data_IF_672540755442
#
_entry.id   IF_672540755442
#
_cell.length_a   1.000
_cell.length_b   1.000
_cell.length_c   1.000
_cell.angle_alpha   90.00
_cell.angle_beta   90.00
_cell.angle_gamma   90.00
#
_symmetry.space_group_name_H-M   'P 1'
#
loop_
_entity.id
_entity.type
_entity.pdbx_description
1 polymer ?
#
# COMPACT_ATOMS: atom_id res chain seq x y z
N UNK A 1 -21.83 55.26 -7.72
CA UNK A 1 -22.20 54.77 -6.86
C UNK A 1 -21.21 53.23 -7.14
N UNK A 2 -19.94 52.82 -7.50
CA UNK A 2 -19.58 51.90 -7.88
C UNK A 2 -20.35 50.53 -7.09
N UNK A 3 -20.69 49.52 -7.59
CA UNK A 3 -20.74 48.29 -7.18
C UNK A 3 -19.51 46.69 -7.14
N UNK A 4 -18.97 47.15 -6.34
CA UNK A 4 -17.49 46.14 -6.20
C UNK A 4 -18.24 45.34 -6.37
N UNK A 5 -18.57 43.85 -7.00
CA UNK A 5 -18.92 42.41 -6.93
C UNK A 5 -17.65 41.79 -6.31
N UNK A 6 -18.24 41.39 -5.17
CA UNK A 6 -17.61 40.00 -3.91
C UNK A 6 -17.04 39.65 -5.16
N UNK A 7 -15.39 39.11 -4.98
CA UNK A 7 -14.67 37.78 -5.28
C UNK A 7 -14.83 36.57 -5.11
N UNK A 8 -15.43 35.87 -6.02
CA UNK A 8 -15.95 34.47 -5.24
C UNK A 8 -14.33 33.83 -4.81
N UNK A 9 -13.87 33.62 -3.87
CA UNK A 9 -13.31 32.89 -3.49
C UNK A 9 -13.78 31.28 -3.25
N UNK A 10 -13.82 30.34 -4.98
CA UNK A 10 -14.64 29.59 -5.17
C UNK A 10 -13.33 28.61 -3.76
N UNK A 11 -13.50 28.28 -3.24
CA UNK A 11 -12.45 27.19 -1.87
C UNK A 11 -11.89 25.91 -3.07
N UNK A 12 -10.43 26.31 -3.37
CA UNK A 12 -10.06 25.12 -4.33
C UNK A 12 -10.02 23.76 -3.24
N UNK A 13 -11.03 22.80 -3.63
CA UNK A 13 -10.89 21.75 -3.14
C UNK A 13 -9.46 20.48 -3.46
N UNK A 14 -8.79 19.97 -2.17
CA UNK A 14 -7.72 19.52 -2.41
C UNK A 14 -8.00 18.20 -2.17
N UNK A 15 -7.19 17.34 -2.31
CA UNK A 15 -6.67 16.13 -2.07
C UNK A 15 -6.84 15.53 -0.93
N UNK A 16 -7.20 14.55 -0.53
CA UNK A 16 -7.05 13.84 0.88
C UNK A 16 -5.70 13.38 0.91
N UNK A 17 -4.73 13.98 0.97
CA UNK A 17 -3.47 12.98 1.02
C UNK A 17 -3.60 11.53 2.08
N UNK A 18 -4.64 12.29 2.89
CA UNK A 18 -4.05 11.67 4.37
C UNK A 18 -4.46 9.73 3.83
N UNK A 19 -5.11 9.57 3.13
CA UNK A 19 -5.14 7.87 2.28
C UNK A 19 -3.78 7.11 2.24
N UNK A 20 -2.95 8.02 1.62
CA UNK A 20 -1.35 7.83 1.61
C UNK A 20 -0.41 7.35 2.75
N UNK A 21 -0.89 8.07 4.20
CA UNK A 21 -0.29 7.69 5.25
C UNK A 21 -0.98 6.18 5.61
N UNK A 22 -2.19 6.75 5.61
CA UNK A 22 -2.96 4.89 6.15
C UNK A 22 -2.43 3.81 5.01
N UNK A 23 -2.48 3.57 3.76
CA UNK A 23 -1.57 3.16 3.05
C UNK A 23 -0.10 2.21 3.49
N UNK A 24 0.60 3.13 3.66
CA UNK A 24 1.95 3.09 3.92
C UNK A 24 2.34 2.58 5.05
N UNK A 25 1.62 3.14 6.12
CA UNK A 25 1.60 2.05 7.76
C UNK A 25 1.32 0.30 7.58
N UNK A 26 0.57 0.07 6.65
CA UNK A 26 0.37 -1.02 6.39
C UNK A 26 1.62 -1.69 5.31
N UNK A 27 2.51 -1.61 4.38
CA UNK A 27 3.29 -1.77 3.96
C UNK A 27 4.45 -1.97 5.02
N UNK A 28 4.76 -0.34 5.93
CA UNK A 28 5.45 -0.58 7.16
C UNK A 28 5.46 -1.72 8.32
N UNK A 29 3.88 -1.87 8.96
CA UNK A 29 3.87 -2.89 9.81
C UNK A 29 4.31 -4.26 9.08
N UNK A 30 3.55 -4.73 7.78
CA UNK A 30 3.76 -5.89 7.27
C UNK A 30 5.13 -6.45 7.15
N UNK A 31 5.84 -5.42 6.17
CA UNK A 31 7.28 -5.64 6.36
C UNK A 31 8.30 -5.56 7.58
N UNK A 32 7.69 -5.39 8.35
CA UNK A 32 8.28 -5.32 9.33
C UNK A 32 8.52 -6.90 10.59
N UNK A 33 6.90 -7.20 10.26
CA UNK A 33 6.69 -8.25 11.10
C UNK A 33 6.73 -9.53 10.13
N UNK A 34 6.66 -9.67 8.89
CA UNK A 34 6.93 -10.77 7.70
C UNK A 34 8.19 -11.78 8.13
N UNK A 35 9.36 -10.81 8.20
CA UNK A 35 10.95 -11.69 8.34
C UNK A 35 10.38 -12.38 9.39
N UNK A 36 10.18 -12.30 10.34
CA UNK A 36 10.19 -12.70 11.57
C UNK A 36 9.00 -14.16 11.49
N UNK A 37 8.16 -13.43 11.13
CA UNK A 37 7.17 -15.22 10.83
C UNK A 37 7.28 -16.20 9.61
N UNK A 38 8.61 -15.42 8.47
CA UNK A 38 8.73 -16.74 7.83
C UNK A 38 10.15 -17.29 8.58
N UNK A 39 11.16 -16.78 9.11
CA UNK A 39 12.27 -17.27 10.29
C UNK A 39 11.29 -18.08 11.40
N UNK A 40 10.62 -18.27 12.08
CA UNK A 40 9.50 -18.60 13.00
C UNK A 40 8.75 -20.00 11.88
N UNK A 41 9.00 -20.27 10.90
CA UNK A 41 8.45 -21.81 10.10
C UNK A 41 9.44 -22.78 10.09
N UNK A 42 8.91 -23.52 10.89
CA UNK A 42 9.51 -24.99 10.93
C UNK A 42 9.90 -25.74 9.95
N UNK A 43 11.48 -26.07 9.64
CA UNK A 43 11.40 -27.32 8.49
C UNK A 43 10.74 -28.20 8.15
N UNK A 44 10.06 -28.52 7.17
CA UNK A 44 9.12 -29.23 6.44
C UNK A 44 7.95 -28.58 6.76
N UNK A 45 7.40 -27.64 7.63
CA UNK A 45 6.17 -27.09 7.55
C UNK A 45 5.27 -26.15 6.50
N UNK A 46 5.17 -27.00 5.69
CA UNK A 46 4.64 -26.46 4.65
C UNK A 46 3.08 -25.99 4.49
N UNK A 47 2.68 -26.07 5.07
CA UNK A 47 1.15 -25.62 5.56
C UNK A 47 1.40 -24.33 6.14
N UNK A 48 2.41 -23.82 6.97
CA UNK A 48 2.70 -23.00 7.39
C UNK A 48 4.01 -21.80 6.57
N UNK A 49 4.43 -22.06 6.08
CA UNK A 49 5.10 -21.54 5.14
C UNK A 49 3.87 -21.09 3.82
N UNK A 50 3.03 -21.95 3.54
CA UNK A 50 2.39 -21.92 2.42
C UNK A 50 1.11 -20.25 2.95
N UNK A 51 0.76 -20.41 4.23
CA UNK A 51 -0.26 -19.22 4.99
C UNK A 51 0.97 -17.93 5.02
N UNK A 52 2.00 -18.13 5.63
CA UNK A 52 2.65 -16.40 5.55
C UNK A 52 3.27 -16.30 4.86
N UNK A 53 3.48 -17.39 3.23
CA UNK A 53 4.23 -16.69 2.31
C UNK A 53 2.60 -16.81 0.96
N UNK A 54 1.66 -16.89 1.02
CA UNK A 54 0.77 -16.41 0.68
C UNK A 54 0.57 -14.78 1.10
N UNK A 55 0.61 -14.84 2.43
CA UNK A 55 0.60 -13.27 3.01
C UNK A 55 1.13 -12.43 2.31
N UNK A 56 2.77 -12.99 2.51
CA UNK A 56 3.85 -11.79 2.03
C UNK A 56 3.35 -11.72 0.56
N UNK A 57 3.06 -12.13 -0.93
CA UNK A 57 2.82 -12.32 -1.66
C UNK A 57 1.30 -11.20 -1.95
N UNK A 58 0.48 -11.09 -0.93
CA UNK A 58 -0.66 -10.48 -1.40
C UNK A 58 -0.15 -9.16 -0.93
N UNK A 59 0.74 -8.76 0.16
CA UNK A 59 1.17 -7.52 0.62
C UNK A 59 2.59 -7.00 -0.91
N UNK A 60 3.42 -7.60 -1.17
CA UNK A 60 4.14 -7.64 -2.47
C UNK A 60 3.54 -6.88 -3.71
N UNK A 61 2.21 -7.76 -3.96
CA UNK A 61 1.17 -7.72 -4.94
C UNK A 61 0.49 -6.25 -5.17
N UNK A 62 -0.05 -5.71 -3.43
CA UNK A 62 -0.48 -4.48 -3.11
C UNK A 62 0.66 -3.16 -3.13
N UNK A 63 2.14 -3.47 -3.04
CA UNK A 63 3.04 -2.83 -3.18
C UNK A 63 3.13 -2.55 -4.88
N UNK A 64 3.23 -3.33 -5.34
CA UNK A 64 3.30 -3.21 -6.88
C UNK A 64 1.81 -2.05 -7.20
N UNK A 65 0.92 -2.74 -7.15
CA UNK A 65 0.11 -1.99 -7.75
C UNK A 65 -0.34 -0.57 -7.35
N UNK A 66 0.60 -0.26 -6.04
CA UNK A 66 0.23 1.10 -5.34
C UNK A 66 1.41 1.74 -6.61
N UNK A 67 2.79 1.25 -6.49
CA UNK A 67 3.82 2.20 -7.38
C UNK A 67 3.08 2.11 -8.65
N UNK A 68 2.65 1.13 -9.39
CA UNK A 68 2.04 1.43 -10.41
C UNK A 68 0.88 2.15 -10.88
N UNK A 69 0.21 2.71 -10.27
CA UNK A 69 -1.08 3.39 -9.80
C UNK A 69 -0.18 5.36 -9.90
N UNK A 70 0.49 5.30 -8.69
CA UNK A 70 1.57 6.47 -8.63
C UNK A 70 2.10 6.71 -10.48
N UNK A 71 3.23 5.88 -10.83
CA UNK A 71 3.47 5.90 -12.23
C UNK A 71 3.03 6.26 -12.86
N UNK A 72 1.64 5.72 -12.97
CA UNK A 72 0.82 6.28 -14.59
C UNK A 72 -0.10 7.05 -14.27
N UNK A 73 -0.51 7.69 -12.99
CA UNK A 73 -1.36 8.78 -12.50
C UNK A 73 -0.94 9.76 -12.08
N UNK A 74 0.00 10.08 -10.95
CA UNK A 74 0.50 10.92 -10.26
C UNK A 74 2.15 11.62 -10.74
N UNK A 75 3.12 10.70 -11.44
CA UNK A 75 4.23 11.70 -11.65
C UNK A 75 4.38 11.78 -13.24
N UNK A 76 3.16 11.77 -14.06
CA UNK A 76 3.13 12.08 -15.42
C UNK A 76 2.71 13.98 -14.79
N UNK A 77 1.69 13.89 -14.14
CA UNK A 77 0.82 15.12 -13.79
C UNK A 77 2.02 15.93 -12.97
N UNK A 78 2.64 15.52 -11.92
CA UNK A 78 3.60 16.04 -11.11
C UNK A 78 5.08 16.69 -12.14
N UNK A 79 5.11 15.75 -13.68
CA UNK A 79 6.42 16.32 -13.95
C UNK A 79 5.82 17.72 -14.95
N UNK A 80 4.52 17.70 -15.45
CA UNK A 80 3.59 18.72 -15.92
C UNK A 80 3.85 20.07 -15.10
N UNK A 81 2.98 19.71 -13.72
CA UNK A 81 2.64 21.16 -13.26
C UNK A 81 3.87 21.71 -12.07
N UNK A 82 4.76 21.07 -11.70
CA UNK A 82 5.45 20.93 -10.59
C UNK A 82 7.12 20.66 -11.24
N UNK A 83 7.27 21.78 -12.37
CA UNK A 83 8.49 21.09 -12.93
C UNK A 83 9.78 21.45 -11.87
N UNK A 84 9.47 22.32 -11.40
CA UNK A 84 10.74 22.39 -9.85
C UNK A 84 11.26 21.04 -9.60
N UNK A 85 10.22 20.14 -9.54
CA UNK A 85 10.23 19.32 -8.66
C UNK A 85 10.57 17.84 -9.49
N UNK A 86 11.09 17.90 -10.76
CA UNK A 86 11.30 17.15 -11.65
C UNK A 86 12.04 16.19 -11.23
N UNK A 87 13.21 16.24 -10.52
CA UNK A 87 14.61 15.71 -10.66
C UNK A 87 14.02 15.14 -9.26
N UNK A 88 12.89 15.23 -8.23
CA UNK A 88 12.23 14.68 -6.96
C UNK A 88 11.74 13.31 -7.39
N UNK A 89 10.85 13.85 -8.57
CA UNK A 89 10.22 12.39 -9.14
C UNK A 89 10.53 11.57 -9.77
N UNK A 90 11.56 11.85 -10.54
CA UNK A 90 12.40 10.70 -11.30
C UNK A 90 13.20 10.16 -10.11
N UNK A 91 13.69 10.69 -9.18
CA UNK A 91 14.11 10.03 -7.87
C UNK A 91 12.88 8.77 -6.94
N UNK A 92 11.77 9.34 -7.25
CA UNK A 92 11.09 8.30 -6.85
C UNK A 92 10.52 7.25 -7.94
N UNK A 93 10.32 7.25 -9.37
CA UNK A 93 10.42 6.61 -10.32
C UNK A 93 12.30 5.34 -10.35
N UNK A 94 13.16 5.97 -9.99
CA UNK A 94 14.19 5.17 -9.59
C UNK A 94 14.10 4.57 -8.64
N UNK A 95 13.50 4.90 -6.77
CA UNK A 95 13.00 3.37 -6.56
C UNK A 95 12.00 2.57 -6.32
N UNK A 96 10.93 2.62 -7.51
CA UNK A 96 10.31 2.50 -7.62
C UNK A 96 10.84 0.87 -8.46
N UNK A 97 11.58 0.90 -8.92
CA UNK A 97 12.51 0.81 -10.29
C UNK A 97 13.30 -0.49 -8.68
N UNK A 98 14.10 0.15 -8.11
CA UNK A 98 14.72 -0.87 -6.73
C UNK A 98 13.85 -1.55 -6.34
N UNK A 99 12.69 -1.26 -6.22
CA UNK A 99 11.47 -1.89 -5.28
C UNK A 99 11.46 -3.29 -5.70
N UNK A 100 10.78 -3.15 -7.52
CA UNK A 100 10.89 -4.10 -8.49
C UNK A 100 11.67 -4.89 -8.72
N UNK A 101 13.15 -5.07 -8.78
CA UNK A 101 14.37 -5.57 -8.03
C UNK A 101 13.92 -6.20 -7.10
N UNK A 102 13.98 -6.20 -6.16
CA UNK A 102 13.64 -7.13 -4.79
C UNK A 102 12.14 -7.91 -5.11
N UNK A 103 10.77 -7.28 -5.84
CA UNK A 103 10.19 -7.95 -6.02
C UNK A 103 10.47 -9.24 -7.09
N UNK A 104 10.98 -9.32 -7.83
CA UNK A 104 11.57 -10.27 -9.15
C UNK A 104 12.57 -11.33 -8.54
N UNK A 105 13.36 -10.77 -7.23
CA UNK A 105 14.29 -11.64 -6.47
C UNK A 105 13.29 -12.41 -5.80
N UNK A 106 11.97 -11.74 -4.66
CA UNK A 106 11.33 -13.02 -3.90
C UNK A 106 10.76 -13.80 -4.52
N UNK A 107 9.80 -13.68 -5.87
CA UNK A 107 8.85 -14.67 -6.59
C UNK A 107 9.87 -15.96 -6.58
N UNK A 108 10.53 -16.91 -7.18
CA UNK A 108 11.36 -17.77 -7.20
C UNK A 108 11.73 -18.00 -5.78
N UNK A 109 11.90 -17.48 -5.38
CA UNK A 109 12.78 -17.95 -4.01
C UNK A 109 11.12 -18.42 -3.13
N UNK A 110 10.09 -16.88 -2.71
CA UNK A 110 9.00 -17.61 -2.22
C UNK A 110 8.26 -18.57 -2.36
N UNK A 111 7.91 -19.29 -4.04
CA UNK A 111 7.25 -20.16 -4.75
C UNK A 111 8.33 -21.42 -4.16
N UNK A 112 10.15 -21.69 -4.00
CA UNK A 112 10.41 -22.91 -3.66
C UNK A 112 9.67 -22.85 -2.01
N UNK A 113 10.21 -21.84 -1.77
CA UNK A 113 10.03 -21.96 0.15
C UNK A 113 8.66 -22.26 0.31
N UNK A 114 7.61 -21.75 -0.05
CA UNK A 114 6.18 -22.80 0.07
C UNK A 114 5.97 -23.75 -0.13
N UNK A 115 6.61 -24.50 -0.69
CA UNK A 115 7.21 -25.99 -1.37
C UNK A 115 7.47 -26.95 -0.60
N UNK A 116 8.73 -26.46 0.10
CA UNK A 116 9.56 -26.85 0.93
C UNK A 116 9.17 -26.64 2.06
N UNK A 117 9.32 -25.47 2.64
CA UNK A 117 9.22 -25.11 3.77
C UNK A 117 10.92 -25.30 4.67
N UNK A 118 11.61 -25.20 3.72
CA UNK A 118 13.43 -25.29 3.96
C UNK A 118 13.77 -24.09 4.56
N UNK A 119 14.28 -23.95 6.17
CA UNK A 119 15.24 -22.90 6.90
C UNK A 119 15.63 -21.92 5.81
N UNK A 120 16.62 -22.90 5.18
CA UNK A 120 17.18 -22.00 4.71
C UNK A 120 17.03 -21.04 3.47
N UNK A 121 15.88 -21.70 2.75
CA UNK A 121 14.91 -21.13 1.83
C UNK A 121 14.48 -20.00 2.29
N UNK A 122 14.10 -20.31 3.59
CA UNK A 122 13.12 -19.00 4.33
C UNK A 122 13.81 -18.13 5.12
N UNK A 123 14.87 -18.77 5.21
CA UNK A 123 16.28 -17.65 5.82
C UNK A 123 16.69 -16.64 4.42
N UNK A 124 16.36 -17.22 3.10
CA UNK A 124 16.69 -15.95 2.07
C UNK A 124 15.58 -15.52 1.70
N UNK A 125 14.28 -15.50 2.03
CA UNK A 125 13.29 -15.04 1.84
C UNK A 125 13.10 -13.59 2.30
N UNK A 126 13.54 -14.00 3.75
CA UNK A 126 13.00 -13.06 5.37
C UNK A 126 14.34 -12.25 4.92
N UNK A 127 15.52 -12.40 4.78
CA UNK A 127 16.60 -11.71 4.10
C UNK A 127 16.08 -10.48 3.11
N UNK A 128 15.39 -11.06 1.93
CA UNK A 128 15.42 -10.15 0.62
C UNK A 128 13.82 -9.44 1.44
N UNK A 129 13.51 -9.92 1.88
CA UNK A 129 11.77 -8.99 2.22
C UNK A 129 12.61 -7.61 3.66
N UNK A 130 13.66 -8.19 4.25
CA UNK A 130 14.47 -7.40 5.17
C UNK A 130 15.27 -5.93 3.84
N UNK A 131 15.75 -6.06 3.04
CA UNK A 131 16.43 -5.95 2.08
C UNK A 131 15.45 -4.80 1.54
N UNK A 132 14.07 -5.18 0.53
CA UNK A 132 13.24 -4.51 0.54
C UNK A 132 12.33 -3.77 1.35
N UNK A 133 12.30 -4.07 2.66
CA UNK A 133 11.80 -3.04 3.55
C UNK A 133 12.45 -1.68 4.28
N UNK A 134 14.25 -2.20 4.00
CA UNK A 134 14.92 -0.58 4.18
C UNK A 134 14.88 0.19 2.47
N UNK A 135 14.75 -0.60 1.58
CA UNK A 135 15.02 0.46 0.48
C UNK A 135 13.11 1.20 0.54
N UNK A 136 12.35 0.30 1.21
CA UNK A 136 11.04 0.96 0.67
C UNK A 136 10.85 2.09 2.01
N UNK A 137 11.34 2.23 3.25
CA UNK A 137 11.41 2.82 4.47
C UNK A 137 11.81 4.51 3.69
N UNK A 138 12.71 4.11 3.57
CA UNK A 138 13.83 5.50 2.80
C UNK A 138 12.31 6.25 1.29
N UNK A 139 12.19 5.13 0.53
CA UNK A 139 11.26 5.55 -0.41
C UNK A 139 9.82 6.27 0.22
N UNK A 140 9.29 5.45 1.26
CA UNK A 140 8.07 6.30 1.79
C UNK A 140 8.26 7.61 2.60
N UNK A 141 9.46 7.28 3.55
CA UNK A 141 9.67 8.59 4.27
C UNK A 141 10.06 10.00 3.01
N UNK A 142 10.70 9.48 2.22
CA UNK A 142 10.90 11.01 0.96
C UNK A 142 9.55 11.35 0.35
N UNK A 143 8.72 10.67 -0.10
CA UNK A 143 7.48 10.36 -0.87
C UNK A 143 6.63 11.42 0.34
N UNK A 144 6.30 11.21 1.62
CA UNK A 144 5.72 11.52 2.74
C UNK A 144 6.15 12.90 2.78
N UNK A 145 7.54 13.27 2.82
CA UNK A 145 7.90 14.00 3.15
C UNK A 145 7.51 15.58 2.04
N UNK A 146 7.93 15.27 0.99
CA UNK A 146 8.49 16.11 -0.23
C UNK A 146 7.55 16.01 -1.71
N UNK A 147 6.91 14.64 -1.72
CA UNK A 147 5.97 14.93 -3.12
C UNK A 147 4.47 14.77 -2.27
N UNK A 148 4.45 14.33 -1.27
CA UNK A 148 2.58 14.28 -0.57
C UNK A 148 2.35 15.98 -0.72
N UNK A 149 3.11 17.09 -0.12
CA UNK A 149 2.78 17.92 -0.26
C UNK A 149 2.57 18.81 -1.25
N UNK A 150 3.31 18.22 -2.76
CA UNK A 150 3.24 19.06 -4.10
C UNK A 150 1.76 18.03 -4.64
N UNK A 151 1.43 17.10 -3.86
CA UNK A 151 0.06 16.70 -4.53
C UNK A 151 -0.83 17.16 -3.95
N UNK A 152 -1.09 17.98 -2.80
CA UNK A 152 -1.69 18.33 -1.95
C UNK A 152 -1.83 19.96 -3.08
N UNK A 153 -0.84 20.36 -3.51
CA UNK A 153 -0.58 21.51 -4.20
C UNK A 153 -1.48 21.45 -5.76
N UNK A 154 -1.03 20.75 -6.62
CA UNK A 154 -0.83 20.19 -7.87
C UNK A 154 -1.98 19.42 -8.63
N UNK A 155 -2.29 18.67 -7.66
CA UNK A 155 -3.46 16.83 -8.22
C UNK A 155 -4.53 17.14 -7.69
N UNK A 156 -5.62 17.51 -8.41
CA UNK A 156 -7.12 17.89 -8.17
C UNK A 156 -7.94 16.29 -7.74
N UNK A 157 -8.52 16.53 -7.27
CA UNK A 157 -9.52 15.79 -6.11
C UNK A 157 -10.28 14.45 -6.80
N UNK A 158 -10.49 15.18 -8.54
CA UNK A 158 -10.68 13.63 -9.22
C UNK A 158 -10.05 13.18 -9.87
N UNK A 159 -8.67 13.86 -10.08
CA UNK A 159 -7.21 12.83 -10.44
C UNK A 159 -6.67 12.21 -8.86
N UNK A 160 -6.48 12.10 -7.39
CA UNK A 160 -6.34 11.65 -6.61
C UNK A 160 -7.46 10.49 -6.58
N UNK A 161 -8.70 11.16 -6.64
CA UNK A 161 -9.82 9.74 -6.72
C UNK A 161 -9.45 8.79 -7.53
N UNK A 162 -8.96 8.63 -9.38
CA UNK A 162 -8.65 7.97 -10.43
C UNK A 162 -7.39 7.23 -9.39
N UNK A 163 -6.66 7.65 -8.80
CA UNK A 163 -5.59 6.70 -8.37
C UNK A 163 -6.04 5.73 -7.38
N UNK A 164 -7.09 6.00 -6.61
CA UNK A 164 -8.13 5.01 -5.66
C UNK A 164 -8.71 3.92 -6.65
N UNK A 165 -9.56 4.87 -7.14
CA UNK A 165 -10.50 3.76 -8.44
C UNK A 165 -9.23 3.00 -9.17
N UNK A 166 -8.37 3.36 -9.30
CA UNK A 166 -7.35 1.78 -10.76
C UNK A 166 -6.85 1.12 -9.33
N UNK A 167 -6.36 1.60 -8.12
CA UNK A 167 -6.25 0.66 -6.91
C UNK A 167 -7.29 -0.20 -7.04
N UNK A 168 -8.52 -0.07 -6.43
CA UNK A 168 -9.85 -1.15 -6.20
C UNK A 168 -10.16 -1.70 -6.90
N UNK A 169 -9.90 -0.93 -8.67
CA UNK A 169 -10.33 -2.24 -9.93
C UNK A 169 -10.03 -3.35 -10.11
N UNK A 170 -8.60 -3.03 -9.97
CA UNK A 170 -7.18 -4.33 -9.63
C UNK A 170 -7.33 -5.50 -9.24
N UNK A 171 -8.13 -4.79 -7.52
CA UNK A 171 -8.30 -6.28 -6.43
C UNK A 171 -9.47 -7.01 -6.46
N UNK A 172 -9.30 -8.38 -7.25
CA UNK A 172 -10.12 -9.51 -6.73
C UNK A 172 -10.96 -9.57 -5.63
N UNK A 173 -12.43 -9.20 -5.63
CA UNK A 173 -13.21 -9.70 -4.59
C UNK A 173 -12.81 -10.10 -3.55
N UNK A 174 -12.57 -11.57 -3.78
CA UNK A 174 -12.24 -12.25 -2.45
C UNK A 174 -10.83 -11.80 -1.63
N UNK A 175 -10.32 -10.82 -2.31
CA UNK A 175 -9.14 -10.11 -1.13
C UNK A 175 -9.66 -8.94 -0.78
N UNK A 176 -10.75 -8.48 -1.20
CA UNK A 176 -11.08 -6.91 -0.13
C UNK A 176 -11.15 -6.97 1.08
N UNK A 177 -11.83 -7.93 1.60
CA UNK A 177 -11.94 -8.32 3.13
C UNK A 177 -10.52 -8.36 3.76
N UNK A 178 -9.77 -8.75 3.46
CA UNK A 178 -8.04 -8.88 3.72
C UNK A 178 -7.62 -7.55 3.93
N UNK A 179 -7.44 -7.36 2.93
CA UNK A 179 -6.79 -5.54 2.13
C UNK A 179 -8.17 -4.41 2.95
N UNK A 180 -9.00 -4.45 2.70
CA UNK A 180 -9.43 -3.44 3.56
C UNK A 180 -9.50 -3.41 5.73
N UNK A 181 -9.60 -4.69 5.87
CA UNK A 181 -8.86 -5.16 6.86
C UNK A 181 -7.61 -4.57 7.40
N UNK A 182 -6.47 -5.24 6.97
CA UNK A 182 -5.29 -4.66 7.06
C UNK A 182 -5.00 -2.86 7.18
N UNK A 183 -5.13 -2.18 6.09
CA UNK A 183 -6.09 -0.47 6.25
C UNK A 183 -6.27 -0.52 7.52
N UNK A 184 -7.82 -0.81 8.06
CA UNK A 184 -8.18 -0.42 9.02
C UNK A 184 -7.66 -0.70 10.19
N UNK A 185 -6.75 -2.02 10.43
CA UNK A 185 -6.18 -2.02 11.45
C UNK A 185 -5.70 -1.47 12.54
N UNK A 186 -4.66 -0.27 12.08
CA UNK A 186 -4.38 0.63 12.45
C UNK A 186 -4.75 2.08 12.35
N UNK A 187 -6.26 2.03 11.33
CA UNK A 187 -6.55 3.13 11.04
C UNK A 187 -7.82 3.84 12.60
N UNK A 188 -7.13 5.26 12.82
CA UNK A 188 -8.48 5.67 14.05
C UNK A 188 -9.47 5.85 13.24
N UNK A 189 -11.04 6.16 13.80
CA UNK A 189 -11.91 6.16 13.79
C UNK A 189 -12.40 7.41 12.51
N UNK A 190 -11.76 8.20 12.40
CA UNK A 190 -11.88 9.59 11.37
C UNK A 190 -10.92 8.64 9.84
N UNK A 191 -9.98 8.41 10.10
CA UNK A 191 -9.26 7.82 9.10
C UNK A 191 -10.27 6.10 8.65
N UNK A 192 -10.50 5.51 9.33
CA UNK A 192 -12.09 4.12 8.70
C UNK A 192 -12.71 4.91 8.30
N UNK A 193 -13.28 6.20 8.82
CA UNK A 193 -15.03 6.66 7.65
C UNK A 193 -14.12 7.24 6.63
N UNK A 194 -13.32 7.59 6.40
CA UNK A 194 -12.60 8.39 5.31
C UNK A 194 -11.87 7.44 4.41
N UNK A 195 -11.89 6.18 4.63
CA UNK A 195 -11.33 5.02 3.97
C UNK A 195 -12.24 4.26 3.20
N UNK A 196 -13.60 4.24 3.91
CA UNK A 196 -14.51 4.00 3.74
C UNK A 196 -15.10 4.36 2.42
N UNK A 197 -15.62 6.16 2.65
CA UNK A 197 -16.32 6.57 2.11
C UNK A 197 -16.43 6.73 0.62
N UNK A 198 -15.37 5.79 -0.24
CA UNK A 198 -15.69 5.76 -1.27
C UNK A 198 -16.81 4.81 -1.63
N UNK A 199 -16.93 3.44 -0.72
CA UNK A 199 -17.20 2.58 -1.19
C UNK A 199 -19.06 3.03 -1.17
N UNK A 200 -20.28 1.98 -1.56
CA UNK A 200 -21.41 1.62 -1.18
C UNK A 200 -21.61 1.89 0.28
N UNK A 201 -22.58 2.28 0.45
CA UNK A 201 -23.20 2.02 1.92
C UNK A 201 -23.32 0.34 2.52
N UNK A 202 -23.75 -0.41 1.63
CA UNK A 202 -23.68 -2.41 1.89
C UNK A 202 -22.71 -2.51 2.10
N UNK A 203 -21.86 -2.15 1.36
CA UNK A 203 -20.15 -2.52 1.40
C UNK A 203 -19.33 -2.12 2.47
N UNK A 204 -19.93 -0.72 2.69
CA UNK A 204 -19.07 -0.32 3.98
C UNK A 204 -19.46 -1.37 5.00
N UNK A 205 -20.70 -1.40 5.10
CA UNK A 205 -21.43 -2.43 6.71
C UNK A 205 -21.09 -3.64 6.29
N UNK A 206 -21.19 -4.10 5.49
CA UNK A 206 -20.22 -5.54 5.29
C UNK A 206 -18.83 -5.23 5.83
N UNK A 207 -18.00 -4.46 5.04
CA UNK A 207 -16.71 -4.96 5.46
C UNK A 207 -16.13 -4.54 7.14
N UNK A 208 -17.63 -3.85 7.91
CA UNK A 208 -17.18 -3.00 9.28
C UNK A 208 -17.36 -4.28 10.22
N UNK A 209 -18.23 -5.35 9.31
CA UNK A 209 -19.39 -6.66 10.02
C UNK A 209 -18.66 -7.48 9.68
N UNK A 210 -18.38 -8.15 8.81
CA UNK A 210 -18.47 -9.64 8.27
C UNK A 210 -16.61 -9.71 7.79
N UNK A 211 -16.42 -8.38 7.17
CA UNK A 211 -15.17 -8.24 6.78
C UNK A 211 -14.30 -8.22 7.53
N UNK A 212 -14.69 -7.28 8.59
CA UNK A 212 -13.47 -7.78 10.14
C UNK A 212 -13.84 -8.57 10.82
N UNK A 213 -14.59 -9.73 11.21
CA UNK A 213 -14.33 -10.87 11.90
C UNK A 213 -13.59 -11.66 10.75
N UNK A 214 -13.41 -11.87 9.31
CA UNK A 214 -13.24 -12.38 8.68
C UNK A 214 -11.21 -12.22 8.47
N UNK A 215 -11.03 -10.91 8.34
CA UNK A 215 -9.59 -10.24 8.55
C UNK A 215 -9.22 -10.76 9.79
N UNK A 216 -10.08 -10.49 11.15
CA UNK A 216 -8.95 -10.77 12.15
C UNK A 216 -9.39 -12.63 12.86
N UNK A 217 -9.66 -13.35 12.06
CA UNK A 217 -9.38 -14.62 12.00
C UNK A 217 -8.31 -14.79 11.03
N UNK A 218 -8.33 -14.35 9.89
CA UNK A 218 -7.15 -14.71 9.19
C UNK A 218 -5.65 -14.18 9.69
N UNK A 219 -5.93 -13.12 9.97
CA UNK A 219 -4.80 -12.19 10.08
C UNK A 219 -4.13 -12.79 11.87
N UNK A 220 -4.44 -13.23 12.60
CA UNK A 220 -3.96 -14.29 13.44
C UNK A 220 -3.89 -15.34 13.10
N UNK A 221 -4.14 -16.43 12.38
CA UNK A 221 -3.70 -17.47 11.70
C UNK A 221 -2.30 -17.41 11.14
N UNK A 222 -2.38 -16.31 10.46
CA UNK A 222 -1.08 -15.58 9.80
C UNK A 222 0.20 -15.28 10.77
N UNK A 223 -0.51 -14.55 11.64
CA UNK A 223 0.69 -14.39 13.17
C UNK A 223 1.05 -15.43 13.87
N UNK A 224 -0.17 -16.09 14.06
CA UNK A 224 0.31 -17.20 15.03
C UNK A 224 -0.01 -17.52 16.81
N UNK A 225 -1.19 -16.49 16.26
CA UNK A 225 -1.99 -16.52 17.24
C UNK A 225 -3.48 -16.95 17.74
#
# INVERSE_FOLDING_TARGET
MSHTRPVDRSVVERPNIQEMYVVHRVFRRELTLLPELIRGVQEGDTKRARLVGAHLRLILDGLHMHHTGEDEVLWPRLLDRAAPSAVLVRTMQAQHEQVDVHLDRLDPLLRTWMSTAAVLRGEQVARVTDELRSSLLEHLDLEEREILPLVFQHITVAEWNSLGEHGRSTIPARLMPVLFGSVLEDADPREQKMMLAPLPPPVRLLLRTWGARHYSRYIRRVRGE
#
